data_IF_724999941787
#
_entry.id   IF_724999941787
#
_cell.length_a   1.000
_cell.length_b   1.000
_cell.length_c   1.000
_cell.angle_alpha   90.00
_cell.angle_beta   90.00
_cell.angle_gamma   90.00
#
_symmetry.space_group_name_H-M   'P 1'
#
loop_
_entity.id
_entity.type
_entity.pdbx_description
1 polymer ?
#
# COMPACT_ATOMS: atom_id res chain seq x y z
N UNK A 1 17.78 8.50 28.57
CA UNK A 1 16.90 8.01 27.34
C UNK A 1 15.66 7.95 27.59
N UNK A 2 14.86 9.01 26.57
CA UNK A 2 13.48 9.34 26.46
C UNK A 2 12.79 8.46 25.23
N UNK A 3 11.35 8.46 25.37
CA UNK A 3 10.19 8.28 24.50
C UNK A 3 10.31 9.19 24.07
N UNK A 4 11.10 8.72 22.20
CA UNK A 4 9.92 9.89 21.16
C UNK A 4 8.70 9.24 20.54
N UNK A 5 7.96 10.30 19.98
CA UNK A 5 6.86 10.80 19.06
C UNK A 5 7.51 11.60 18.34
N UNK A 6 6.55 10.60 16.82
CA UNK A 6 7.03 11.40 15.62
C UNK A 6 5.53 11.38 14.78
N UNK A 7 5.25 12.34 13.89
CA UNK A 7 4.22 12.44 12.96
C UNK A 7 4.95 12.16 11.36
N UNK A 8 4.81 11.21 11.00
CA UNK A 8 5.32 10.75 9.73
C UNK A 8 3.57 11.25 8.40
N UNK A 9 4.35 12.16 7.35
CA UNK A 9 3.46 12.89 6.04
C UNK A 9 4.38 12.05 5.21
N UNK A 10 3.50 11.33 3.92
CA UNK A 10 4.36 11.18 2.94
C UNK A 10 3.58 11.05 1.88
N UNK A 11 3.72 11.61 0.85
CA UNK A 11 2.88 12.16 -0.75
C UNK A 11 4.06 10.73 -1.56
N UNK A 12 3.20 10.17 -2.17
CA UNK A 12 3.57 9.30 -3.19
C UNK A 12 2.95 8.96 -4.36
N UNK A 13 3.27 7.94 -5.33
CA UNK A 13 2.08 7.05 -5.98
C UNK A 13 2.60 5.75 -5.65
N UNK A 14 0.95 4.71 -5.63
CA UNK A 14 0.90 3.54 -5.87
C UNK A 14 0.49 2.56 -6.82
N UNK A 15 1.05 1.55 -7.15
CA UNK A 15 0.45 0.98 -8.33
C UNK A 15 0.23 -0.42 -8.23
N UNK A 16 -0.80 -1.51 -8.45
CA UNK A 16 -0.83 -2.68 -8.00
C UNK A 16 -1.21 -3.27 -9.56
N UNK A 17 -0.93 -4.31 -9.91
CA UNK A 17 -1.25 -5.22 -10.94
C UNK A 17 -2.86 -5.71 -10.91
N UNK A 18 -3.06 -5.99 -12.41
CA UNK A 18 -4.55 -6.03 -12.51
C UNK A 18 -4.64 -7.57 -12.83
N UNK A 19 -5.24 -8.28 -11.66
CA UNK A 19 -5.39 -9.67 -11.38
C UNK A 19 -6.66 -10.29 -11.36
N UNK A 20 -7.15 -11.33 -12.43
CA UNK A 20 -8.51 -11.86 -12.03
C UNK A 20 -8.24 -12.98 -10.81
N UNK A 21 -9.23 -13.20 -10.02
CA UNK A 21 -9.01 -13.89 -8.86
C UNK A 21 -10.36 -14.82 -9.07
N UNK A 22 -10.29 -15.96 -7.99
CA UNK A 22 -10.87 -17.30 -7.63
C UNK A 22 -11.59 -17.67 -9.29
N UNK A 23 -13.09 -17.76 -9.42
CA UNK A 23 -13.67 -18.21 -10.63
C UNK A 23 -13.62 -17.41 -11.40
N UNK A 24 -13.31 -16.22 -11.42
CA UNK A 24 -12.98 -14.90 -12.93
C UNK A 24 -11.67 -15.56 -13.49
N UNK A 25 -11.14 -15.99 -13.15
CA UNK A 25 -10.47 -16.76 -13.89
C UNK A 25 -10.45 -18.31 -14.72
N UNK A 26 -11.80 -18.43 -14.61
CA UNK A 26 -12.55 -19.12 -15.76
C UNK A 26 -12.62 -18.30 -16.87
N UNK A 27 -12.02 -18.49 -17.81
CA UNK A 27 -12.74 -17.55 -19.00
C UNK A 27 -13.81 -18.54 -20.08
N UNK A 28 -15.15 -17.73 -20.31
CA UNK A 28 -16.01 -18.16 -21.23
C UNK A 28 -15.67 -18.58 -22.38
N UNK A 29 -14.58 -18.87 -23.01
CA UNK A 29 -14.19 -19.52 -24.13
C UNK A 29 -12.63 -20.10 -23.98
N UNK A 30 -12.42 -20.42 -22.58
CA UNK A 30 -11.42 -21.49 -22.47
C UNK A 30 -9.95 -20.95 -22.48
N UNK A 31 -9.73 -19.83 -23.27
CA UNK A 31 -8.83 -19.21 -23.74
C UNK A 31 -8.03 -19.01 -22.30
N UNK A 32 -6.37 -18.54 -22.92
CA UNK A 32 -5.77 -18.04 -20.87
C UNK A 32 -6.23 -16.73 -20.44
N UNK A 33 -5.94 -16.99 -19.30
CA UNK A 33 -6.59 -15.78 -18.02
C UNK A 33 -5.66 -14.33 -18.51
N UNK A 34 -4.86 -14.66 -18.55
CA UNK A 34 -3.85 -13.41 -19.35
C UNK A 34 -4.07 -12.82 -21.06
N UNK A 35 -4.61 -13.40 -21.77
CA UNK A 35 -5.04 -13.05 -22.56
C UNK A 35 -6.17 -12.34 -22.47
N UNK A 36 -7.25 -12.33 -21.83
CA UNK A 36 -8.58 -12.15 -21.15
C UNK A 36 -7.97 -10.67 -20.42
N UNK A 37 -7.26 -10.72 -19.32
CA UNK A 37 -5.93 -9.59 -18.13
C UNK A 37 -6.45 -8.71 -19.50
N UNK A 38 -5.05 -9.16 -20.71
CA UNK A 38 -4.78 -8.08 -22.09
C UNK A 38 -5.71 -7.63 -22.41
N UNK A 39 -6.49 -8.24 -22.41
CA UNK A 39 -8.08 -7.53 -23.30
C UNK A 39 -8.96 -6.64 -22.55
N UNK A 40 -9.19 -6.77 -21.45
CA UNK A 40 -10.00 -5.80 -20.87
C UNK A 40 -9.00 -5.01 -20.29
N UNK A 41 -7.29 -4.57 -20.03
CA UNK A 41 -6.93 -3.38 -19.81
C UNK A 41 -6.10 -3.01 -20.99
N UNK A 42 -6.53 -3.08 -22.24
CA UNK A 42 -5.76 -2.54 -23.09
C UNK A 42 -4.15 -2.97 -23.34
N UNK A 43 -3.83 -4.32 -22.57
CA UNK A 43 -2.43 -4.67 -22.62
C UNK A 43 -1.95 -3.60 -21.60
N UNK A 44 -2.84 -3.22 -20.44
CA UNK A 44 -1.71 -2.24 -19.54
C UNK A 44 -1.95 -3.72 -18.31
N UNK A 45 -0.60 -4.04 -17.76
CA UNK A 45 -0.16 -5.07 -16.83
C UNK A 45 -0.57 -4.80 -15.17
N UNK A 46 -0.98 -2.91 -14.68
CA UNK A 46 -1.06 -2.34 -13.67
C UNK A 46 -1.25 -0.60 -13.67
N UNK A 47 -2.68 -0.55 -12.74
CA UNK A 47 -3.35 0.96 -12.24
C UNK A 47 -1.98 1.55 -11.27
N UNK A 48 -2.17 2.91 -11.93
CA UNK A 48 -1.55 3.49 -10.64
C UNK A 48 -2.26 4.68 -10.26
N UNK A 49 -2.35 5.30 -8.91
CA UNK A 49 -3.00 5.83 -8.09
C UNK A 49 -2.08 7.18 -7.23
N UNK A 50 -2.37 7.64 -6.69
CA UNK A 50 -1.92 8.87 -5.92
C UNK A 50 -2.23 8.72 -4.67
N UNK A 51 -0.91 8.42 -3.20
CA UNK A 51 -1.30 8.35 -2.07
C UNK A 51 -0.69 9.11 -1.15
N UNK A 52 -1.42 9.64 -0.04
CA UNK A 52 -1.27 10.27 1.05
C UNK A 52 -1.00 9.22 1.98
N UNK A 53 -0.05 9.16 2.89
CA UNK A 53 0.06 8.38 4.24
C UNK A 53 0.43 9.33 5.17
N UNK A 54 -0.24 9.54 6.31
CA UNK A 54 -0.12 10.22 7.70
C UNK A 54 0.11 9.21 8.87
N UNK A 55 0.70 9.26 9.60
CA UNK A 55 0.78 8.63 11.18
C UNK A 55 1.11 8.99 12.34
N UNK A 56 1.37 8.49 13.43
CA UNK A 56 1.69 8.81 14.40
C UNK A 56 2.71 7.39 14.53
N UNK A 57 4.03 7.34 15.24
CA UNK A 57 5.04 6.58 15.64
C UNK A 57 5.44 6.64 16.95
N UNK A 58 5.65 5.90 17.76
CA UNK A 58 6.53 6.13 19.40
C UNK A 58 7.63 5.35 19.02
N UNK A 59 8.76 5.57 19.90
CA UNK A 59 10.07 5.21 20.06
C UNK A 59 10.83 5.02 21.51
N UNK A 60 10.93 3.61 21.64
CA UNK A 60 11.52 3.09 23.10
C UNK A 60 12.85 3.18 22.63
N UNK A 61 13.79 3.73 23.77
CA UNK A 61 14.93 3.57 23.70
C UNK A 61 15.58 2.13 24.40
N UNK A 62 16.30 1.26 23.61
CA UNK A 62 17.28 0.04 24.19
C UNK A 62 18.14 0.08 25.04
N UNK A 63 18.28 -0.67 25.85
CA UNK A 63 18.97 -0.53 26.59
C UNK A 63 20.97 -0.82 25.68
N UNK A 64 20.99 -1.08 24.70
CA UNK A 64 22.11 -1.04 23.10
C UNK A 64 21.71 0.33 22.93
N UNK A 65 23.37 1.06 23.24
CA UNK A 65 23.50 2.26 22.42
C UNK A 65 23.13 1.98 20.80
N UNK A 66 22.57 3.52 20.35
CA UNK A 66 21.94 3.58 19.15
C UNK A 66 20.99 2.92 18.44
N UNK A 67 20.32 1.93 19.32
CA UNK A 67 19.37 0.82 19.35
C UNK A 67 17.90 1.62 20.09
N UNK A 68 16.98 1.80 19.20
CA UNK A 68 15.63 2.16 19.32
C UNK A 68 14.25 1.32 18.73
N UNK A 69 13.60 0.49 19.91
CA UNK A 69 12.13 0.22 19.18
C UNK A 69 11.00 0.75 18.76
N UNK A 70 10.03 0.51 18.32
CA UNK A 70 9.25 1.12 18.45
C UNK A 70 7.24 0.83 17.39
N UNK A 71 6.77 1.71 17.85
CA UNK A 71 5.22 1.01 16.91
C UNK A 71 4.74 2.49 16.25
N UNK A 72 3.67 2.21 15.50
CA UNK A 72 3.40 3.37 15.04
C UNK A 72 1.91 2.87 14.38
N UNK A 73 1.16 3.64 14.25
CA UNK A 73 -0.56 3.63 13.51
C UNK A 73 0.06 4.60 12.06
N UNK A 74 -0.98 4.19 10.88
CA UNK A 74 -0.52 4.99 10.01
C UNK A 74 -2.29 4.69 9.04
N UNK A 75 -2.81 6.12 8.94
CA UNK A 75 -3.74 6.12 7.83
C UNK A 75 -3.10 6.33 6.52
N UNK A 76 -3.21 5.50 5.42
CA UNK A 76 -3.16 6.00 4.26
C UNK A 76 -4.12 5.88 2.65
N UNK A 77 -4.64 6.75 2.48
CA UNK A 77 -5.51 7.19 1.18
C UNK A 77 -4.37 6.94 0.03
N UNK A 78 -5.82 6.55 -0.62
CA UNK A 78 -5.29 6.32 -2.57
C UNK A 78 -6.42 6.59 -3.39
N UNK A 79 -6.01 7.47 -4.10
CA UNK A 79 -7.08 8.09 -5.30
C UNK A 79 -6.59 8.42 -6.69
N UNK A 80 -7.61 7.86 -6.92
CA UNK A 80 -7.28 7.55 -8.82
C UNK A 80 -7.04 6.58 -9.31
N UNK A 81 -7.17 5.26 -8.37
CA UNK A 81 -7.13 4.11 -8.96
C UNK A 81 -8.48 3.50 -9.92
N UNK A 82 -7.93 3.69 -11.41
CA UNK A 82 -8.77 2.61 -12.41
C UNK A 82 -9.20 0.99 -11.87
N UNK A 83 -9.67 0.50 -11.21
CA UNK A 83 -9.88 -1.15 -11.12
C UNK A 83 -11.36 -1.58 -11.75
N UNK A 84 -11.04 -2.78 -11.73
CA UNK A 84 -12.66 -3.71 -12.29
C UNK A 84 -13.82 -3.29 -11.91
N UNK A 85 -14.19 -3.02 -10.40
CA UNK A 85 -15.07 -2.53 -9.87
C UNK A 85 -15.41 -0.89 -9.44
N UNK A 86 -14.16 -0.37 -10.06
CA UNK A 86 -14.55 0.90 -10.62
C UNK A 86 -13.80 1.69 -11.59
N UNK A 87 -14.20 1.44 -12.91
CA UNK A 87 -13.34 2.29 -13.89
C UNK A 87 -13.52 3.35 -13.72
N UNK A 88 -14.10 4.43 -13.28
CA UNK A 88 -14.16 5.97 -13.19
C UNK A 88 -13.03 6.48 -12.57
N UNK A 89 -12.04 5.51 -12.03
CA UNK A 89 -11.23 6.28 -11.13
C UNK A 89 -11.39 7.19 -10.07
N UNK A 90 -12.67 6.79 -9.82
CA UNK A 90 -13.53 7.44 -8.09
C UNK A 90 -13.10 6.66 -6.95
N UNK A 91 -12.46 5.90 -7.18
CA UNK A 91 -11.84 4.59 -6.63
C UNK A 91 -10.69 5.10 -5.26
N UNK A 92 -11.19 5.05 -3.87
CA UNK A 92 -10.94 5.62 -2.64
C UNK A 92 -10.36 4.29 -2.36
N UNK A 93 -8.88 3.98 -1.92
CA UNK A 93 -8.30 2.95 -1.51
C UNK A 93 -7.76 3.00 -0.14
N UNK A 94 -8.49 3.07 1.24
CA UNK A 94 -8.26 3.58 2.35
C UNK A 94 -7.64 2.41 3.48
N UNK A 95 -6.41 2.77 4.31
CA UNK A 95 -6.05 1.77 5.43
C UNK A 95 -5.46 2.10 6.17
N UNK A 96 -5.61 1.74 7.05
CA UNK A 96 -5.12 1.37 8.18
C UNK A 96 -3.99 0.38 8.19
N UNK A 97 -2.59 0.54 8.96
CA UNK A 97 -1.15 -0.32 8.86
C UNK A 97 -1.12 0.16 10.28
N UNK A 98 -0.72 -0.50 10.84
CA UNK A 98 -0.01 -0.81 12.27
C UNK A 98 1.22 -1.47 11.83
N UNK A 99 2.28 -0.85 12.32
CA UNK A 99 4.20 -1.18 11.84
C UNK A 99 4.55 -1.29 13.41
N UNK A 100 6.08 -1.97 13.51
CA UNK A 100 6.82 -2.31 14.84
C UNK A 100 8.35 -1.51 13.74
N UNK A 101 8.85 -0.98 14.73
CA UNK A 101 10.58 -0.74 13.91
C UNK A 101 11.43 -0.81 14.93
N UNK A 102 12.52 -1.15 14.00
CA UNK A 102 14.05 -1.33 14.70
C UNK A 102 14.68 0.08 14.06
N UNK A 103 15.52 0.95 14.76
CA UNK A 103 16.18 1.47 14.38
C UNK A 103 17.35 1.61 14.69
N UNK A 104 18.23 1.97 14.49
CA UNK A 104 20.34 1.89 14.42
C UNK A 104 20.60 3.01 14.04
N UNK A 105 21.83 3.70 15.18
CA UNK A 105 21.99 4.71 14.76
C UNK A 105 20.81 6.09 15.49
N UNK A 106 20.11 5.51 16.67
CA UNK A 106 19.59 6.45 17.14
C UNK A 106 20.52 6.97 18.28
N UNK A 107 20.93 8.60 18.13
CA UNK A 107 21.21 8.88 19.10
C UNK A 107 21.24 8.98 20.72
#
# INVERSE_FOLDING_TARGET
RRVEVDFPIQVGMVGAGFYLVDEDRKTPDGARVSEWENKLFDGKDAGFASSLEIGVRVFAPTRINGLQVGGGLHYITTQGWETYYDPSGNFFNNKLRASLFVNFGSR
#
